data_IF_321135835085
#
_entry.id   IF_321135835085
#
_cell.length_a   1.000
_cell.length_b   1.000
_cell.length_c   1.000
_cell.angle_alpha   90.00
_cell.angle_beta   90.00
_cell.angle_gamma   90.00
#
_symmetry.space_group_name_H-M   'P 1'
#
loop_
_entity.id
_entity.type
_entity.pdbx_description
1 polymer ?
#
# COMPACT_ATOMS: atom_id res chain seq x y z
N UNK A 1 -49.21 -43.39 29.52
CA UNK A 1 -49.23 -43.58 28.04
C UNK A 1 -50.03 -41.51 28.43
N UNK A 2 -49.74 -40.72 27.45
CA UNK A 2 -50.56 -39.89 26.67
C UNK A 2 -49.81 -38.48 27.53
N UNK A 3 -48.31 -38.11 27.45
CA UNK A 3 -48.43 -36.44 27.09
C UNK A 3 -48.83 -36.19 25.68
N UNK A 4 -50.02 -35.03 25.46
CA UNK A 4 -50.06 -34.06 24.52
C UNK A 4 -49.39 -33.14 24.27
N UNK A 5 -49.21 -32.14 23.28
CA UNK A 5 -48.65 -30.57 23.74
C UNK A 5 -47.48 -30.14 23.98
N UNK A 6 -46.32 -31.05 22.90
CA UNK A 6 -45.04 -29.96 22.32
C UNK A 6 -45.35 -29.84 20.87
N UNK A 7 -46.28 -29.64 20.23
CA UNK A 7 -46.11 -28.94 18.65
C UNK A 7 -45.58 -27.86 18.56
N UNK A 8 -44.29 -27.79 18.59
CA UNK A 8 -43.24 -26.73 18.57
C UNK A 8 -43.30 -26.66 17.40
N UNK A 9 -44.12 -25.02 16.81
CA UNK A 9 -44.22 -24.59 15.28
C UNK A 9 -42.80 -24.36 15.00
N UNK A 10 -41.91 -24.99 14.01
CA UNK A 10 -40.51 -24.66 13.28
C UNK A 10 -40.84 -23.79 12.23
N UNK A 11 -41.04 -22.14 13.18
CA UNK A 11 -41.08 -21.11 12.14
C UNK A 11 -39.37 -21.21 11.66
N UNK A 12 -39.21 -21.90 10.66
CA UNK A 12 -38.09 -21.37 9.75
C UNK A 12 -38.11 -20.19 8.97
N UNK A 13 -37.71 -19.08 9.83
CA UNK A 13 -37.64 -17.85 8.99
C UNK A 13 -36.86 -17.79 8.01
N UNK A 14 -37.26 -17.85 6.86
CA UNK A 14 -36.38 -17.92 5.69
C UNK A 14 -36.53 -16.45 5.18
N UNK A 15 -35.80 -15.59 5.67
CA UNK A 15 -35.85 -13.80 5.94
C UNK A 15 -34.34 -13.94 6.10
N UNK A 16 -33.52 -13.41 4.92
CA UNK A 16 -31.82 -13.17 4.47
C UNK A 16 -30.92 -13.55 3.62
N UNK A 17 -31.11 -14.72 2.79
CA UNK A 17 -30.40 -14.97 2.08
C UNK A 17 -30.30 -14.38 1.19
N UNK A 18 -30.80 -13.14 0.51
CA UNK A 18 -30.51 -12.76 -0.63
C UNK A 18 -29.36 -11.98 -1.19
N UNK A 19 -28.54 -11.19 0.35
CA UNK A 19 -27.68 -10.33 0.55
C UNK A 19 -26.77 -11.17 0.17
N UNK A 20 -26.84 -11.99 1.38
CA UNK A 20 -25.08 -13.12 1.35
C UNK A 20 -25.03 -14.04 0.35
N UNK A 21 -25.75 -14.42 -0.81
CA UNK A 21 -25.74 -14.75 -1.86
C UNK A 21 -24.73 -14.40 -2.67
N UNK A 22 -25.32 -12.67 -3.17
CA UNK A 22 -24.25 -11.92 -4.15
C UNK A 22 -23.05 -11.70 -3.46
N UNK A 23 -23.04 -11.37 -2.77
CA UNK A 23 -21.53 -11.43 -2.25
C UNK A 23 -20.82 -12.43 -2.15
N UNK A 24 -21.21 -13.68 -1.93
CA UNK A 24 -20.73 -14.90 -1.75
C UNK A 24 -19.90 -14.98 -3.98
N UNK A 25 -21.06 -14.95 -4.59
CA UNK A 25 -20.61 -14.83 -6.17
C UNK A 25 -19.65 -13.88 -6.50
N UNK A 26 -19.70 -12.93 -5.86
CA UNK A 26 -18.23 -11.28 -6.45
C UNK A 26 -17.48 -11.63 -5.29
N UNK A 27 -17.46 -12.40 -4.54
CA UNK A 27 -16.20 -12.34 -3.96
C UNK A 27 -15.13 -13.27 -4.29
N UNK A 28 -15.09 -13.87 -5.00
CA UNK A 28 -13.93 -14.09 -5.72
C UNK A 28 -13.06 -13.64 -6.94
N UNK A 29 -13.89 -12.19 -7.34
CA UNK A 29 -13.47 -11.21 -8.45
C UNK A 29 -13.21 -9.82 -7.41
N UNK A 30 -13.98 -9.83 -6.12
CA UNK A 30 -13.18 -8.94 -5.58
C UNK A 30 -12.00 -9.32 -4.84
N UNK A 31 -11.83 -10.62 -4.37
CA UNK A 31 -10.74 -11.23 -4.07
C UNK A 31 -9.14 -10.73 -4.87
N UNK A 32 -9.82 -11.21 -6.40
CA UNK A 32 -9.21 -11.58 -7.52
C UNK A 32 -8.53 -9.92 -7.99
N UNK A 33 -9.42 -9.14 -7.66
CA UNK A 33 -9.36 -7.53 -8.47
C UNK A 33 -8.66 -6.65 -7.29
N UNK A 34 -8.84 -7.16 -5.69
CA UNK A 34 -8.01 -6.81 -4.85
C UNK A 34 -6.17 -7.22 -5.04
N UNK A 35 -6.10 -8.35 -4.94
CA UNK A 35 -4.62 -8.86 -5.63
C UNK A 35 -4.17 -8.27 -6.73
N UNK A 36 -4.78 -8.25 -7.68
CA UNK A 36 -4.13 -7.61 -8.94
C UNK A 36 -3.68 -6.22 -8.56
N UNK A 37 -4.71 -5.21 -8.19
CA UNK A 37 -4.52 -4.14 -7.97
C UNK A 37 -3.16 -4.06 -6.41
N UNK A 38 -3.57 -5.10 -5.60
CA UNK A 38 -2.15 -4.97 -4.79
C UNK A 38 -1.21 -5.24 -5.19
N UNK A 39 -0.88 -6.22 -5.99
CA UNK A 39 0.12 -6.58 -7.54
C UNK A 39 0.78 -5.31 -8.29
N UNK A 40 -0.30 -4.50 -8.44
CA UNK A 40 0.15 -3.36 -9.66
C UNK A 40 0.91 -2.53 -8.84
N UNK A 41 0.09 -1.79 -7.59
CA UNK A 41 0.62 -0.56 -6.72
C UNK A 41 1.81 -0.74 -6.20
N UNK A 42 2.99 -1.88 -6.62
CA UNK A 42 4.60 -2.05 -6.46
C UNK A 42 4.61 -1.54 -5.31
N UNK A 43 4.32 -0.69 -3.99
CA UNK A 43 4.74 -0.25 -2.82
C UNK A 43 4.85 -1.27 -1.71
N UNK A 44 6.42 -1.86 -1.51
CA UNK A 44 6.38 -2.76 -0.59
C UNK A 44 6.11 -2.26 1.28
N UNK A 45 4.90 -2.08 1.17
CA UNK A 45 4.42 -2.17 2.62
C UNK A 45 4.77 -3.28 3.67
N UNK A 46 5.97 -3.67 4.08
CA UNK A 46 5.98 -4.42 4.74
C UNK A 46 5.69 -4.59 6.53
N UNK A 47 5.28 -3.40 6.66
CA UNK A 47 4.99 -3.35 8.11
C UNK A 47 3.93 -1.66 8.10
N UNK A 48 2.95 -2.12 9.08
CA UNK A 48 2.13 -0.65 9.61
C UNK A 48 2.80 0.73 9.59
N UNK A 49 3.68 0.42 10.23
CA UNK A 49 4.25 1.59 10.92
C UNK A 49 5.34 1.90 9.82
N UNK A 50 5.50 1.51 8.51
CA UNK A 50 6.03 1.84 7.31
C UNK A 50 4.90 2.58 6.86
N UNK A 51 3.74 2.15 6.49
CA UNK A 51 2.88 3.34 5.96
C UNK A 51 2.57 4.20 6.70
N UNK A 52 2.45 4.44 7.98
CA UNK A 52 2.60 6.01 8.90
C UNK A 52 3.48 7.12 8.61
N UNK A 53 4.83 6.20 8.50
CA UNK A 53 5.83 6.77 8.15
C UNK A 53 6.18 7.36 6.65
N UNK A 54 5.49 6.50 5.91
CA UNK A 54 5.07 7.13 4.44
C UNK A 54 4.31 7.91 4.20
N UNK A 55 3.05 8.33 4.91
CA UNK A 55 2.21 9.64 5.12
C UNK A 55 3.09 10.04 5.82
N UNK A 56 3.34 10.30 6.68
CA UNK A 56 4.33 11.51 7.23
C UNK A 56 5.40 12.27 6.58
N UNK A 57 6.07 11.21 5.16
CA UNK A 57 6.92 11.90 4.61
C UNK A 57 6.19 12.80 3.40
N UNK A 58 5.19 13.13 3.38
CA UNK A 58 4.43 13.77 2.25
C UNK A 58 4.44 15.02 2.43
N UNK A 59 4.75 15.87 3.14
CA UNK A 59 4.63 17.50 3.82
C UNK A 59 5.90 17.92 2.56
N UNK A 60 6.84 17.49 3.10
CA UNK A 60 8.12 17.82 2.38
C UNK A 60 9.80 16.72 2.48
N UNK A 61 10.67 16.97 1.92
CA UNK A 61 11.61 15.96 2.26
C UNK A 61 12.52 16.47 3.55
N UNK A 62 12.04 17.45 4.05
CA UNK A 62 12.69 17.38 5.46
C UNK A 62 12.07 16.16 6.56
N UNK A 63 10.75 15.54 6.27
CA UNK A 63 9.90 14.73 7.08
C UNK A 63 10.38 13.67 6.17
N UNK A 64 10.30 13.79 5.32
CA UNK A 64 10.55 12.23 4.36
C UNK A 64 12.09 11.51 5.53
N UNK A 65 13.17 12.68 5.33
CA UNK A 65 14.63 12.39 6.05
C UNK A 65 14.23 12.06 7.74
N UNK A 66 12.82 12.81 8.19
CA UNK A 66 12.92 12.63 9.54
C UNK A 66 12.40 11.45 9.71
N UNK A 67 11.37 10.70 9.01
CA UNK A 67 11.04 9.47 9.49
C UNK A 67 12.12 8.37 8.61
N UNK A 68 12.84 8.73 8.33
CA UNK A 68 14.09 8.18 7.60
C UNK A 68 13.89 7.21 6.61
N UNK A 69 12.98 7.77 5.48
CA UNK A 69 12.67 6.82 4.58
C UNK A 69 13.03 7.88 3.45
N UNK A 70 14.01 8.89 3.49
CA UNK A 70 14.52 9.98 2.13
C UNK A 70 16.26 9.50 2.11
N UNK A 71 16.99 9.12 1.34
CA UNK A 71 15.95 9.29 -0.42
C UNK A 71 15.58 7.90 -0.35
N UNK A 72 14.66 8.05 -1.53
CA UNK A 72 13.74 7.23 -1.41
C UNK A 72 13.67 6.79 -3.44
N UNK A 73 13.01 5.38 -3.83
CA UNK A 73 13.34 5.45 -5.12
C UNK A 73 11.49 4.84 -5.61
N UNK A 74 11.59 5.64 -6.55
CA UNK A 74 9.80 4.60 -7.21
C UNK A 74 9.32 3.42 -6.74
N UNK A 75 8.61 2.97 -6.08
CA UNK A 75 7.98 1.95 -5.11
C UNK A 75 8.51 2.11 -4.04
N UNK A 76 9.29 2.15 -3.57
CA UNK A 76 9.66 2.31 -2.15
C UNK A 76 8.58 3.15 -1.00
N UNK A 77 8.34 3.14 0.01
CA UNK A 77 8.02 3.74 0.69
C UNK A 77 8.89 5.32 0.98
N UNK A 78 8.55 6.05 1.13
CA UNK A 78 8.79 7.51 1.04
C UNK A 78 9.17 8.21 -0.14
N UNK A 79 8.54 7.85 -1.58
CA UNK A 79 8.65 8.05 -2.57
C UNK A 79 7.45 9.12 -2.93
N UNK A 80 7.27 10.27 -3.70
CA UNK A 80 6.37 10.89 -3.75
C UNK A 80 6.46 11.35 -4.74
N UNK A 81 5.85 11.57 -6.30
CA UNK A 81 6.38 12.02 -6.93
C UNK A 81 6.30 13.87 -6.99
N UNK A 82 5.80 14.10 -6.14
CA UNK A 82 6.34 15.43 -5.51
C UNK A 82 7.84 15.78 -5.12
N UNK A 83 8.08 15.01 -4.78
CA UNK A 83 9.77 15.55 -4.01
C UNK A 83 10.46 14.85 -4.75
N UNK A 84 10.24 13.91 -6.29
CA UNK A 84 11.46 14.39 -7.38
C UNK A 84 11.26 14.93 -8.71
N UNK A 85 11.64 15.94 -8.06
CA UNK A 85 11.54 17.36 -8.96
C UNK A 85 12.35 17.14 -10.43
N UNK A 86 13.44 16.38 -10.68
CA UNK A 86 13.92 16.13 -11.90
C UNK A 86 13.09 15.46 -13.01
N UNK A 87 12.35 14.16 -12.18
CA UNK A 87 11.41 12.73 -12.46
C UNK A 87 12.46 11.83 -12.82
N UNK A 88 13.62 11.74 -11.94
CA UNK A 88 14.92 10.32 -12.75
C UNK A 88 14.30 9.34 -11.47
N UNK A 89 13.09 9.70 -10.99
CA UNK A 89 12.58 8.14 -9.91
C UNK A 89 13.58 8.14 -8.37
N UNK A 90 13.77 9.24 -7.98
CA UNK A 90 14.52 9.23 -6.74
C UNK A 90 14.06 10.27 -6.16
N UNK A 91 13.42 10.20 -4.80
CA UNK A 91 12.86 11.63 -4.05
C UNK A 91 13.68 11.86 -3.23
N UNK A 92 13.89 13.39 -2.91
CA UNK A 92 14.41 13.78 -2.08
C UNK A 92 15.91 13.21 -1.67
N UNK A 93 16.60 13.71 -3.11
CA UNK A 93 18.27 13.22 -3.16
C UNK A 93 18.92 14.43 -2.43
N UNK A 94 20.22 13.87 -1.96
CA UNK A 94 21.15 14.86 -1.56
C UNK A 94 21.75 15.75 -2.55
N UNK A 95 21.67 17.04 -2.45
CA UNK A 95 22.70 18.09 -3.91
C UNK A 95 23.70 17.61 -3.30
N UNK A 96 24.53 17.13 -4.09
CA UNK A 96 26.05 17.09 -4.29
C UNK A 96 26.38 18.17 -5.57
N UNK A 97 26.76 19.00 -4.85
CA UNK A 97 27.25 20.70 -5.56
C UNK A 97 28.28 19.87 -6.55
N UNK A 98 28.30 20.30 -8.13
CA UNK A 98 28.87 20.35 -9.33
C UNK A 98 30.24 20.49 -8.70
N UNK A 99 30.84 19.23 -9.64
CA UNK A 99 32.10 19.35 -10.68
C UNK A 99 32.57 20.27 -11.02
N UNK A 100 33.60 20.94 -10.95
CA UNK A 100 33.66 22.39 -11.82
C UNK A 100 34.15 22.01 -13.18
N UNK A 101 32.70 21.10 -13.96
CA UNK A 101 33.24 20.47 -15.39
C UNK A 101 31.61 20.03 -15.64
N UNK A 102 30.88 20.83 -16.29
CA UNK A 102 29.34 20.79 -16.97
C UNK A 102 29.07 19.41 -17.12
N UNK A 103 29.19 18.60 -17.00
CA UNK A 103 28.60 16.88 -16.81
C UNK A 103 27.76 16.64 -15.47
N UNK A 104 26.67 16.30 -15.68
CA UNK A 104 25.28 16.00 -14.97
C UNK A 104 26.26 14.40 -14.62
N UNK A 105 26.68 14.30 -13.68
CA UNK A 105 26.58 12.96 -13.58
C UNK A 105 25.77 12.53 -12.07
N UNK A 106 24.18 12.11 -12.65
CA UNK A 106 23.70 11.09 -11.91
C UNK A 106 24.48 9.65 -12.07
N UNK A 107 25.14 9.53 -10.70
CA UNK A 107 25.22 8.07 -10.31
C UNK A 107 24.73 7.83 -8.59
N UNK A 108 23.80 7.42 -8.77
CA UNK A 108 23.74 6.34 -7.97
C UNK A 108 23.56 4.65 -8.19
N UNK A 109 24.76 4.25 -8.68
CA UNK A 109 25.14 2.99 -8.27
C UNK A 109 26.31 2.65 -7.36
N UNK A 110 25.62 2.04 -6.18
CA UNK A 110 26.31 1.15 -5.09
C UNK A 110 24.86 0.01 -4.71
N UNK A 111 24.38 -0.47 -5.74
CA UNK A 111 24.78 -1.92 -5.07
C UNK A 111 24.79 -2.24 -3.62
N UNK A 112 24.23 -3.32 -2.42
CA UNK A 112 25.13 -3.11 -1.46
C UNK A 112 26.13 -4.86 -1.64
N UNK A 113 27.28 -4.96 -0.79
CA UNK A 113 28.03 -5.50 0.12
C UNK A 113 28.91 -5.19 0.59
N UNK A 114 29.11 -5.19 1.70
CA UNK A 114 29.97 -5.92 2.57
C UNK A 114 30.22 -5.88 4.25
#
# INVERSE_FOLDING_TARGET
MLLPFLRWPITRHHHGLGRLRWIALFAPVILLSGYVVYGFVGIRIDSPVTALRHLAAFPNCTAARFVGLAPARRGQPGYWSTHDADRDGIACEPWRGGSAGGVRVHRYWSTGRR
#
